data_IF_522080957029
#
_entry.id   IF_522080957029
#
_cell.length_a   1.000
_cell.length_b   1.000
_cell.length_c   1.000
_cell.angle_alpha   90.00
_cell.angle_beta   90.00
_cell.angle_gamma   90.00
#
_symmetry.space_group_name_H-M   'P 1'
#
loop_
_entity.id
_entity.type
_entity.pdbx_description
1 polymer ?
#
# COMPACT_ATOMS: atom_id res chain seq x y z
N UNK A 1 7.04 -15.58 20.87
CA UNK A 1 5.42 -15.19 20.31
C UNK A 1 5.75 -14.28 19.15
N UNK A 2 6.51 -14.69 18.10
CA UNK A 2 6.83 -14.08 16.81
C UNK A 2 5.92 -12.67 16.20
N UNK A 3 5.89 -11.87 17.42
CA UNK A 3 5.38 -10.44 17.22
C UNK A 3 6.09 -9.77 16.08
N UNK A 4 6.17 -10.42 14.93
CA UNK A 4 6.40 -9.26 13.95
C UNK A 4 5.46 -8.38 13.38
N UNK A 5 5.44 -6.99 14.15
CA UNK A 5 5.45 -6.31 13.63
C UNK A 5 5.44 -5.71 12.53
N UNK A 6 4.10 -5.91 12.03
CA UNK A 6 4.09 -6.09 10.92
C UNK A 6 4.78 -4.18 9.99
N UNK A 7 5.32 -4.18 9.67
CA UNK A 7 5.95 -2.60 9.52
C UNK A 7 5.52 -2.28 8.51
N UNK A 8 4.47 -1.19 8.12
CA UNK A 8 3.55 -1.06 6.99
C UNK A 8 4.26 0.13 6.33
N UNK A 9 5.06 0.89 6.70
CA UNK A 9 5.78 1.52 6.25
C UNK A 9 6.87 1.17 5.37
N UNK A 10 7.59 0.01 5.46
CA UNK A 10 8.43 -1.01 4.06
C UNK A 10 7.25 -1.62 3.39
N UNK A 11 6.37 -2.01 4.23
CA UNK A 11 5.64 -2.59 2.98
C UNK A 11 4.83 -1.44 1.55
N UNK A 12 4.14 -0.56 2.76
CA UNK A 12 3.89 0.71 1.57
C UNK A 12 5.20 1.39 0.52
N UNK A 13 6.15 1.12 1.17
CA UNK A 13 7.50 1.91 0.06
C UNK A 13 7.59 0.16 -0.74
N UNK A 14 7.38 -0.72 -0.57
CA UNK A 14 7.83 -1.76 -1.53
C UNK A 14 6.51 -1.81 -2.84
N UNK A 15 5.48 -1.60 -2.35
CA UNK A 15 4.25 -1.58 -2.92
C UNK A 15 4.06 -0.40 -3.73
N UNK A 16 4.59 1.19 -3.31
CA UNK A 16 4.39 1.92 -3.96
C UNK A 16 5.37 1.95 -5.61
N UNK A 17 6.86 1.97 -4.73
CA UNK A 17 8.07 0.99 -5.74
C UNK A 17 7.81 0.25 -6.81
N UNK A 18 6.47 -0.96 -6.65
CA UNK A 18 6.24 -1.60 -7.76
C UNK A 18 5.01 -1.18 -8.39
N UNK A 19 4.00 -0.55 -8.22
CA UNK A 19 3.23 0.35 -8.46
C UNK A 19 3.89 1.61 -9.54
N UNK A 20 4.53 2.43 -9.01
CA UNK A 20 5.78 3.13 -10.00
C UNK A 20 5.92 2.50 -11.29
N UNK A 21 7.19 1.46 -10.79
CA UNK A 21 7.63 0.49 -11.97
C UNK A 21 6.58 -0.13 -12.99
N UNK A 22 5.51 -0.66 -12.38
CA UNK A 22 4.38 -0.62 -13.54
C UNK A 22 3.35 -0.12 -14.10
N UNK A 23 3.26 1.11 -13.59
CA UNK A 23 2.27 1.97 -14.18
C UNK A 23 3.40 2.27 -15.41
N UNK A 24 4.70 2.66 -14.72
CA UNK A 24 5.85 3.25 -15.90
C UNK A 24 6.26 2.20 -16.97
N UNK A 25 6.07 1.19 -17.20
CA UNK A 25 6.35 -0.54 -17.78
C UNK A 25 4.74 -0.52 -18.54
N UNK A 26 3.84 -0.94 -18.13
CA UNK A 26 2.63 -1.14 -18.62
C UNK A 26 1.61 -0.57 -18.74
N UNK A 27 1.55 0.50 -18.00
CA UNK A 27 0.17 1.34 -17.72
C UNK A 27 -0.95 1.45 -17.32
N UNK A 28 -1.76 2.09 -16.55
CA UNK A 28 -2.22 2.39 -15.48
C UNK A 28 -3.38 1.22 -15.59
N UNK A 29 -4.16 0.86 -16.94
CA UNK A 29 -4.72 -0.42 -17.46
C UNK A 29 -4.17 -1.78 -17.33
N UNK A 30 -2.91 -2.01 -16.57
CA UNK A 30 -2.74 -3.21 -16.89
C UNK A 30 -2.96 -3.78 -15.97
N UNK A 31 -2.87 -5.38 -16.69
CA UNK A 31 -3.37 -6.31 -15.36
C UNK A 31 -2.00 -6.41 -14.19
N UNK A 32 -0.98 -6.41 -14.27
CA UNK A 32 0.38 -6.14 -13.06
C UNK A 32 -0.33 -4.92 -12.76
N UNK A 33 -0.22 -3.75 -13.55
CA UNK A 33 -0.79 -2.71 -12.37
C UNK A 33 -1.94 -2.76 -11.15
N UNK A 34 -3.19 -2.97 -11.75
CA UNK A 34 -4.44 -3.02 -11.19
C UNK A 34 -4.27 -5.04 -9.86
N UNK A 35 -3.08 -5.51 -10.11
CA UNK A 35 -2.91 -6.85 -9.31
C UNK A 35 -1.85 -6.05 -8.14
N UNK A 36 -0.99 -5.01 -8.64
CA UNK A 36 -0.62 -4.71 -7.36
C UNK A 36 -1.33 -3.71 -6.44
N UNK A 37 -2.11 -2.91 -7.28
CA UNK A 37 -3.15 -2.07 -6.57
C UNK A 37 -4.20 -2.72 -5.60
N UNK A 38 -4.64 -4.21 -6.42
CA UNK A 38 -5.53 -5.29 -5.39
C UNK A 38 -4.41 -5.33 -3.62
N UNK A 39 -3.10 -5.30 -3.74
CA UNK A 39 -2.46 -5.78 -2.74
C UNK A 39 -2.13 -4.10 -2.09
N UNK A 40 -2.07 -3.42 -2.25
CA UNK A 40 -2.27 -2.03 -1.58
C UNK A 40 -3.58 -1.75 -0.96
N UNK A 41 -4.86 -2.36 -1.61
CA UNK A 41 -6.00 -1.96 -0.94
C UNK A 41 -5.75 -2.84 0.63
N UNK A 42 -5.82 -3.73 0.21
CA UNK A 42 -5.42 -4.96 1.11
C UNK A 42 -4.64 -4.34 2.25
N UNK A 43 -3.27 -3.78 1.96
CA UNK A 43 -2.61 -3.12 3.19
C UNK A 43 -3.53 -1.85 4.11
N UNK A 44 -4.07 -1.57 3.21
CA UNK A 44 -4.50 -0.21 3.58
C UNK A 44 -6.02 -0.90 4.44
N UNK A 45 -6.57 -1.47 4.23
CA UNK A 45 -7.60 -2.71 4.84
C UNK A 45 -6.73 -2.76 6.23
N UNK A 46 -5.78 -4.11 6.40
CA UNK A 46 -4.94 -4.13 7.84
C UNK A 46 -4.76 -2.69 8.35
N UNK A 47 -4.62 -1.84 8.09
CA UNK A 47 -3.83 -0.76 8.82
C UNK A 47 -5.30 0.09 9.67
N UNK A 48 -5.95 0.03 8.68
CA UNK A 48 -7.29 0.78 9.53
C UNK A 48 -7.99 -0.15 10.29
N UNK A 49 -7.96 -2.23 10.33
CA UNK A 49 -8.43 -2.36 11.21
C UNK A 49 -6.89 -2.64 12.67
N UNK A 50 -6.08 -2.82 12.50
CA UNK A 50 -5.42 -2.44 13.36
C UNK A 50 -5.13 -0.86 14.16
N UNK A 51 -5.43 0.03 13.68
CA UNK A 51 -5.77 1.34 14.09
C UNK A 51 -7.40 1.13 15.00
N UNK A 52 -8.50 0.56 14.61
CA UNK A 52 -9.61 0.16 15.34
C UNK A 52 -9.19 -0.57 16.68
N UNK A 53 -8.09 -1.77 16.29
CA UNK A 53 -7.96 -2.61 17.68
C UNK A 53 -7.27 -2.41 18.66
N UNK A 54 -6.90 -0.72 19.02
CA UNK A 54 -6.01 -0.39 19.61
C UNK A 54 -4.87 -0.65 19.82
N UNK A 55 -4.52 -1.05 18.64
CA UNK A 55 -2.82 -1.11 18.27
C UNK A 55 -2.31 0.21 17.35
N UNK A 56 -2.05 1.50 17.91
CA UNK A 56 -1.55 2.10 17.04
C UNK A 56 -0.98 1.94 15.69
N UNK A 57 -1.12 1.71 14.67
CA UNK A 57 -0.37 1.34 14.03
C UNK A 57 1.07 2.32 13.04
N UNK A 58 2.17 2.42 13.57
CA UNK A 58 3.68 3.38 13.30
C UNK A 58 3.67 3.71 11.81
N UNK A 59 2.49 4.41 11.39
CA UNK A 59 2.54 4.15 10.03
C UNK A 59 3.29 6.38 9.87
N UNK A 60 3.65 6.07 8.62
CA UNK A 60 4.29 7.37 8.26
C UNK A 60 3.37 7.94 7.49
N UNK A 61 2.88 9.57 7.55
CA UNK A 61 1.32 9.87 6.76
C UNK A 61 1.74 10.28 5.10
N UNK A 62 3.07 9.94 4.92
CA UNK A 62 3.85 10.61 3.90
C UNK A 62 3.97 9.63 3.11
N UNK A 63 4.04 8.42 3.71
CA UNK A 63 4.26 6.68 3.16
C UNK A 63 2.71 7.20 2.88
N UNK A 64 1.89 7.08 3.77
CA UNK A 64 0.34 6.63 3.49
C UNK A 64 -0.21 7.65 2.62
N UNK A 65 0.19 8.77 2.14
CA UNK A 65 -0.08 9.67 1.40
C UNK A 65 0.23 9.24 0.14
N UNK A 66 1.39 9.02 -0.34
CA UNK A 66 1.70 8.58 -1.69
C UNK A 66 0.96 7.35 -2.03
N UNK A 67 0.95 6.36 -1.52
CA UNK A 67 0.46 5.32 -1.86
C UNK A 67 -0.91 5.13 -1.99
N UNK A 68 -1.52 5.75 -1.01
CA UNK A 68 -2.90 6.26 -1.97
C UNK A 68 -3.42 7.37 -2.99
N UNK A 69 -2.25 7.73 -3.44
CA UNK A 69 -1.96 9.00 -4.39
C UNK A 69 -2.18 7.50 -5.93
N UNK A 70 -1.60 6.71 -5.85
CA UNK A 70 -1.80 5.57 -7.04
C UNK A 70 -3.11 4.88 -7.07
N UNK A 71 -4.39 5.61 -6.12
CA UNK A 71 -5.92 4.82 -6.14
C UNK A 71 -6.31 5.53 -7.35
N UNK A 72 -5.69 7.14 -7.44
CA UNK A 72 -6.72 7.77 -8.11
C UNK A 72 -6.29 7.76 -9.72
N UNK A 73 -5.07 7.16 -10.00
CA UNK A 73 -4.46 6.52 -11.18
C UNK A 73 -5.42 5.82 -11.78
N UNK A 74 -5.94 5.12 -11.23
CA UNK A 74 -6.85 3.65 -11.60
C UNK A 74 -8.27 4.30 -12.48
N UNK A 75 -8.78 5.48 -11.88
CA UNK A 75 -9.99 5.81 -12.17
C UNK A 75 -9.63 6.52 -13.76
#
# INVERSE_FOLDING_TARGET
MDSTVKDYNETLRKISKSLENSLETFGPSSIQYHAILEILQDCLRDIEEAKRRSSQPNVDPDVLSLAMGFLKIAE
#
